data_IF_400774754083
#
_entry.id   IF_400774754083
#
_cell.length_a   1.000
_cell.length_b   1.000
_cell.length_c   1.000
_cell.angle_alpha   90.00
_cell.angle_beta   90.00
_cell.angle_gamma   90.00
#
_symmetry.space_group_name_H-M   'P 1'
#
loop_
_entity.id
_entity.type
_entity.pdbx_description
1 polymer ?
#
# COMPACT_ATOMS: atom_id res chain seq x y z
N UNK A 1 12.43 -38.06 -1.04
CA UNK A 1 10.88 -37.83 -1.45
C UNK A 1 11.15 -36.10 -1.45
N UNK A 2 11.14 -35.45 -2.54
CA UNK A 2 10.86 -33.97 -2.94
C UNK A 2 9.93 -33.63 -1.79
N UNK A 3 10.85 -33.04 -0.65
CA UNK A 3 10.15 -32.09 0.17
C UNK A 3 9.40 -31.01 -0.32
N UNK A 4 8.53 -30.93 -1.28
CA UNK A 4 7.96 -29.65 -1.76
C UNK A 4 6.58 -29.73 -0.20
N UNK A 5 7.39 -28.77 0.83
CA UNK A 5 6.36 -28.19 1.47
C UNK A 5 5.10 -27.80 0.66
N UNK A 6 4.19 -27.68 0.84
CA UNK A 6 2.94 -26.80 -0.22
C UNK A 6 3.45 -25.09 0.33
N UNK A 7 3.93 -24.96 -0.17
CA UNK A 7 4.01 -23.49 -0.59
C UNK A 7 2.35 -23.07 0.04
N UNK A 8 1.59 -22.32 0.91
CA UNK A 8 0.01 -22.28 1.44
C UNK A 8 0.12 -20.99 0.35
N UNK A 9 -0.63 -21.81 -0.72
CA UNK A 9 -1.03 -21.08 -1.97
C UNK A 9 -1.95 -19.39 -1.11
N UNK A 10 -1.14 -18.81 -1.96
CA UNK A 10 -0.90 -16.98 -0.96
C UNK A 10 -2.98 -16.95 -0.99
N UNK A 11 -2.55 -16.33 0.35
CA UNK A 11 -4.46 -16.28 0.64
C UNK A 11 -4.98 -15.01 -0.10
N UNK A 12 -5.90 -15.32 -0.51
CA UNK A 12 -6.66 -14.51 -1.61
C UNK A 12 -6.88 -12.86 -0.53
N UNK A 13 -7.38 -13.22 0.96
CA UNK A 13 -7.41 -12.34 2.39
C UNK A 13 -6.20 -11.56 2.26
N UNK A 14 -4.71 -12.46 2.22
CA UNK A 14 -3.41 -11.46 2.01
C UNK A 14 -3.21 -10.60 1.36
N UNK A 15 -3.50 -11.30 -0.22
CA UNK A 15 -3.53 -10.52 -1.57
C UNK A 15 -4.08 -9.17 -1.09
N UNK A 16 -5.82 -9.24 -1.29
CA UNK A 16 -6.52 -8.11 -0.89
C UNK A 16 -5.75 -7.12 0.29
N UNK A 17 -5.41 -7.64 1.31
CA UNK A 17 -5.03 -6.92 2.57
C UNK A 17 -3.85 -5.97 1.61
N UNK A 18 -2.72 -6.95 1.24
CA UNK A 18 -1.72 -6.12 0.66
C UNK A 18 -1.73 -5.23 -0.32
N UNK A 19 -2.82 -5.65 -1.34
CA UNK A 19 -2.90 -4.54 -2.30
C UNK A 19 -3.51 -3.48 -2.30
N UNK A 20 -4.70 -4.05 -1.49
CA UNK A 20 -5.03 -2.14 -0.59
C UNK A 20 -4.49 -1.22 0.35
N UNK A 21 -3.08 -2.11 1.08
CA UNK A 21 -2.23 -1.27 0.99
C UNK A 21 -1.48 -0.29 0.34
N UNK A 22 -1.23 -1.01 -0.79
CA UNK A 22 -0.54 -0.24 -1.86
C UNK A 22 -1.02 0.89 -2.27
N UNK A 23 -2.40 0.55 -3.02
CA UNK A 23 -3.35 1.63 -2.72
C UNK A 23 -3.46 2.90 -2.00
N UNK A 24 -3.82 2.11 -0.91
CA UNK A 24 -3.55 3.48 0.24
C UNK A 24 -2.44 4.90 0.57
N UNK A 25 -0.67 3.56 0.10
CA UNK A 25 -0.07 4.30 0.08
C UNK A 25 0.70 5.04 -0.99
N UNK A 26 -0.03 4.75 -2.53
CA UNK A 26 -0.34 5.41 -3.29
C UNK A 26 -1.37 6.47 -3.46
N UNK A 27 -2.35 6.69 -2.51
CA UNK A 27 -3.18 8.13 -2.04
C UNK A 27 -2.64 8.55 -1.22
N UNK A 28 -1.53 8.67 -0.35
CA UNK A 28 -1.08 9.50 0.03
C UNK A 28 0.35 10.01 -0.55
N UNK A 29 0.56 9.31 -1.56
CA UNK A 29 1.79 10.06 -2.72
C UNK A 29 0.87 10.88 -3.66
N UNK A 30 -0.33 10.63 -4.04
CA UNK A 30 -1.41 11.40 -4.64
C UNK A 30 -1.20 12.64 -4.46
N UNK A 31 -1.56 12.81 -2.82
CA UNK A 31 -1.96 13.96 -2.11
C UNK A 31 -0.50 14.82 -2.26
N UNK A 32 0.77 14.09 -1.50
CA UNK A 32 1.67 15.18 -1.78
C UNK A 32 2.30 15.62 -3.50
N UNK A 33 1.80 14.80 -4.56
CA UNK A 33 2.38 15.31 -5.82
C UNK A 33 1.55 16.33 -6.15
N UNK A 34 0.02 16.46 -6.01
CA UNK A 34 -0.98 17.14 -6.16
C UNK A 34 -0.20 18.41 -5.33
N UNK A 35 0.23 18.64 -4.33
CA UNK A 35 0.48 19.99 -3.40
C UNK A 35 1.39 20.28 -4.27
N UNK A 36 2.61 19.52 -4.19
CA UNK A 36 4.04 20.23 -5.26
C UNK A 36 3.83 20.79 -6.41
N UNK A 37 2.91 19.71 -7.33
CA UNK A 37 2.70 20.14 -8.67
C UNK A 37 1.41 21.53 -9.14
N UNK A 38 0.84 21.46 -8.34
CA UNK A 38 0.31 22.87 -8.23
C UNK A 38 0.97 23.75 -7.71
N UNK A 39 1.79 24.05 -6.70
CA UNK A 39 2.96 24.64 -5.97
C UNK A 39 3.59 25.67 -6.88
N UNK A 40 4.23 24.26 -7.27
CA UNK A 40 5.19 24.55 -8.80
C UNK A 40 4.83 25.35 -9.55
N UNK A 41 3.62 25.07 -10.23
CA UNK A 41 2.71 26.05 -11.18
C UNK A 41 2.52 27.64 -10.75
N UNK A 42 2.20 27.22 -9.45
CA UNK A 42 1.79 28.99 -8.88
C UNK A 42 3.08 29.96 -8.58
N UNK A 43 3.86 29.35 -7.76
CA UNK A 43 5.31 29.86 -7.60
C UNK A 43 5.91 30.16 -8.79
N UNK A 44 6.03 29.56 -9.85
CA UNK A 44 6.47 29.87 -11.56
C UNK A 44 6.25 31.17 -11.45
N UNK A 45 4.55 31.41 -11.61
CA UNK A 45 4.19 32.52 -12.24
C UNK A 45 3.66 33.66 -11.80
N UNK A 46 3.70 33.32 -10.21
CA UNK A 46 3.16 34.02 -9.40
C UNK A 46 3.71 35.97 -9.25
N UNK A 47 5.30 35.70 -9.76
CA UNK A 47 5.82 37.31 -9.50
C UNK A 47 5.36 37.98 -10.83
N UNK A 48 5.43 37.21 -12.08
CA UNK A 48 5.07 37.70 -13.50
C UNK A 48 4.03 38.34 -13.23
N UNK A 49 2.59 37.57 -12.78
CA UNK A 49 1.32 37.90 -12.34
C UNK A 49 1.60 39.09 -11.78
N UNK A 50 2.10 39.02 -10.39
CA UNK A 50 1.85 40.23 -9.00
C UNK A 50 2.33 40.96 -10.15
N UNK A 51 3.13 41.18 -11.28
CA UNK A 51 4.44 42.50 -11.98
C UNK A 51 3.11 43.27 -12.42
N UNK A 52 2.20 42.29 -13.76
CA UNK A 52 1.41 42.55 -14.46
C UNK A 52 -0.04 43.02 -13.78
N UNK A 53 -0.25 42.56 -12.63
CA UNK A 53 -1.72 43.28 -11.56
C UNK A 53 -1.04 44.57 -11.19
N UNK A 54 0.16 45.39 -10.97
CA UNK A 54 0.77 46.41 -10.37
C UNK A 54 0.27 47.30 -11.34
N UNK A 55 0.04 47.13 -12.67
CA UNK A 55 -0.09 48.13 -13.75
C UNK A 55 -1.59 48.69 -13.66
N UNK A 56 -1.43 50.05 -13.92
CA UNK A 56 -2.83 50.89 -13.63
C UNK A 56 -3.65 50.83 -14.76
N UNK A 57 -2.60 50.89 -15.53
CA UNK A 57 -3.23 50.70 -17.44
C UNK A 57 -2.27 49.56 -18.05
N UNK A 58 -2.64 48.29 -18.22
CA UNK A 58 -1.85 47.11 -18.90
C UNK A 58 -2.46 47.52 -20.48
N UNK A 59 -0.79 47.51 -21.39
CA UNK A 59 -1.57 47.34 -22.95
C UNK A 59 -2.21 46.30 -23.64
N UNK A 60 -2.50 45.76 -24.34
CA UNK A 60 -3.37 44.57 -24.67
C UNK A 60 -2.83 43.47 -25.22
N UNK A 61 -1.60 43.09 -25.16
CA UNK A 61 -0.59 42.52 -24.85
C UNK A 61 -0.23 41.84 -23.79
N UNK A 62 -0.51 42.68 -22.50
CA UNK A 62 0.13 42.41 -21.27
C UNK A 62 -1.52 42.38 -20.22
N UNK A 63 -2.00 42.35 -20.95
CA UNK A 63 -3.93 42.37 -20.60
C UNK A 63 -4.10 40.93 -21.05
N UNK A 64 -3.81 40.12 -21.86
CA UNK A 64 -4.20 38.98 -22.62
C UNK A 64 -2.64 38.07 -21.57
N UNK A 65 -1.90 38.41 -21.44
CA UNK A 65 -0.48 37.49 -21.31
C UNK A 65 -0.98 37.67 -19.12
N UNK A 66 -1.53 38.46 -18.81
CA UNK A 66 -2.33 38.52 -17.67
C UNK A 66 -3.28 37.46 -17.73
N UNK A 67 -4.46 37.23 -18.05
CA UNK A 67 -5.74 36.77 -18.75
C UNK A 67 -4.86 35.20 -18.63
N UNK A 68 -3.92 34.91 -19.19
CA UNK A 68 -3.37 33.59 -19.68
C UNK A 68 -2.98 32.98 -18.41
N UNK A 69 -2.19 33.79 -17.66
CA UNK A 69 -1.58 33.31 -16.17
C UNK A 69 -2.65 32.97 -15.48
N UNK A 70 -3.65 33.97 -15.00
CA UNK A 70 -4.65 33.65 -14.48
C UNK A 70 -5.26 32.17 -14.59
N UNK A 71 -5.60 31.99 -15.68
CA UNK A 71 -6.38 30.83 -16.37
C UNK A 71 -5.12 29.81 -15.58
N UNK A 72 -3.92 29.20 -16.05
CA UNK A 72 -3.18 28.46 -15.86
C UNK A 72 -2.93 28.36 -14.52
N UNK A 73 -3.05 29.09 -13.35
CA UNK A 73 -3.22 29.08 -11.76
C UNK A 73 -4.14 28.34 -11.61
N UNK A 74 -5.78 29.13 -12.52
CA UNK A 74 -6.55 28.30 -11.70
C UNK A 74 -7.06 26.64 -11.99
N UNK A 75 -6.73 26.62 -13.57
CA UNK A 75 -6.37 25.52 -13.76
C UNK A 75 -5.66 24.36 -13.51
N UNK A 76 -4.09 25.03 -12.74
CA UNK A 76 -3.22 23.85 -11.67
C UNK A 76 -4.04 24.12 -10.46
N UNK A 77 -4.86 24.86 -9.73
CA UNK A 77 -5.38 24.65 -8.60
C UNK A 77 -6.87 23.55 -8.42
N UNK A 78 -7.39 23.49 -9.75
CA UNK A 78 -8.76 22.71 -9.75
C UNK A 78 -7.84 21.31 -10.02
N UNK A 79 -6.98 21.16 -10.74
CA UNK A 79 -6.37 19.95 -10.86
C UNK A 79 -6.16 19.28 -9.30
N UNK A 80 -5.90 20.09 -8.64
CA UNK A 80 -5.09 19.87 -7.45
C UNK A 80 -5.98 19.01 -6.83
N UNK A 81 -7.37 20.18 -6.44
CA UNK A 81 -8.36 19.64 -5.34
C UNK A 81 -9.30 18.05 -6.20
N UNK A 82 -9.03 18.11 -7.70
CA UNK A 82 -9.93 17.26 -8.57
C UNK A 82 -8.68 15.47 -8.01
N UNK A 83 -7.53 16.27 -7.85
CA UNK A 83 -6.37 15.00 -7.35
C UNK A 83 -6.47 14.84 -5.83
N UNK A 84 -6.83 15.63 -5.36
CA UNK A 84 -6.94 15.56 -3.45
C UNK A 84 -8.45 14.47 -3.56
N UNK A 85 -9.28 15.15 -4.08
CA UNK A 85 -10.64 14.31 -4.17
C UNK A 85 -10.39 13.04 -4.68
N UNK A 86 -9.41 12.91 -5.22
CA UNK A 86 -9.10 11.38 -5.82
C UNK A 86 -8.75 10.51 -4.88
N UNK A 87 -7.65 11.28 -4.55
CA UNK A 87 -6.62 10.29 -2.98
C UNK A 87 -7.40 9.98 -1.68
N UNK A 88 -8.36 10.82 -1.29
CA UNK A 88 -9.32 10.88 -0.57
C UNK A 88 -10.08 9.78 -1.29
N UNK A 89 -10.55 9.21 -2.14
CA UNK A 89 -11.56 8.12 -2.32
C UNK A 89 -10.91 6.95 -2.25
N UNK A 90 -9.30 6.61 -3.10
CA UNK A 90 -8.85 6.03 -3.13
C UNK A 90 -8.15 5.60 -1.49
N UNK A 91 -7.59 6.43 -0.66
CA UNK A 91 -7.22 6.16 0.67
C UNK A 91 -9.03 5.63 1.47
N UNK A 92 -10.07 6.13 1.02
CA UNK A 92 -11.03 5.56 2.01
C UNK A 92 -11.38 4.03 1.43
N UNK A 93 -11.09 3.45 0.20
CA UNK A 93 -11.31 2.45 -0.20
C UNK A 93 -10.24 1.22 -0.07
N UNK A 94 -9.19 1.95 -0.26
CA UNK A 94 -7.47 1.24 0.84
C UNK A 94 -7.50 0.77 2.16
N UNK A 95 -8.44 1.79 2.92
CA UNK A 95 -8.52 1.81 4.08
C UNK A 95 -9.78 0.22 4.57
N UNK A 96 -10.66 0.84 4.05
CA UNK A 96 -11.57 -0.55 3.75
C UNK A 96 -11.15 -1.72 3.57
N UNK A 97 -10.73 -2.20 2.32
CA UNK A 97 -9.72 -3.30 1.54
C UNK A 97 -8.73 -3.60 2.63
N UNK A 98 -7.80 -3.03 3.32
CA UNK A 98 -6.91 -3.48 4.65
C UNK A 98 -7.77 -3.91 5.37
N UNK A 99 -8.82 -2.88 6.27
CA UNK A 99 -10.08 -3.47 6.92
C UNK A 99 -10.20 -4.90 6.88
N UNK A 100 -10.77 -5.28 5.70
CA UNK A 100 -11.54 -6.63 5.15
C UNK A 100 -10.63 -7.59 4.98
N UNK A 101 -9.73 -7.41 4.74
CA UNK A 101 -8.27 -8.32 4.04
C UNK A 101 -7.78 -8.81 5.26
N UNK A 102 -7.44 -7.96 6.00
CA UNK A 102 -6.92 -8.34 7.74
C UNK A 102 -7.47 -8.81 8.51
N UNK A 103 -9.19 -8.80 8.61
CA UNK A 103 -9.98 -9.21 9.63
C UNK A 103 -10.14 -10.61 8.94
N UNK A 104 -10.66 -10.73 7.54
CA UNK A 104 -10.96 -12.09 6.92
C UNK A 104 -9.76 -13.21 7.21
N UNK A 105 -8.65 -12.88 7.03
CA UNK A 105 -7.30 -13.06 7.41
C UNK A 105 -6.95 -13.88 8.39
N UNK A 106 -7.01 -13.21 9.18
CA UNK A 106 -7.08 -13.26 10.84
C UNK A 106 -8.06 -14.25 11.11
N UNK A 107 -9.80 -14.63 11.10
CA UNK A 107 -10.29 -14.75 11.69
C UNK A 107 -10.35 -16.67 10.56
N UNK A 108 -10.33 -16.48 9.42
CA UNK A 108 -10.41 -17.53 8.70
C UNK A 108 -9.44 -18.28 8.77
N UNK A 109 -8.42 -17.41 8.27
CA UNK A 109 -7.02 -18.30 7.67
C UNK A 109 -6.04 -18.86 8.03
N UNK A 110 -5.92 -17.88 9.73
CA UNK A 110 -4.67 -18.09 10.56
C UNK A 110 -4.99 -19.03 11.74
N UNK A 111 -6.72 -19.08 11.75
CA UNK A 111 -6.47 -20.28 12.45
C UNK A 111 -6.50 -21.57 12.02
N UNK A 112 -6.93 -21.90 10.40
CA UNK A 112 -6.79 -23.03 10.25
C UNK A 112 -5.02 -23.45 9.64
N UNK A 113 -4.33 -22.16 9.43
CA UNK A 113 -2.90 -22.37 9.58
C UNK A 113 -2.32 -22.73 10.88
N UNK A 114 -2.81 -22.07 11.94
CA UNK A 114 -2.27 -22.69 13.73
C UNK A 114 -2.69 -24.20 13.80
N UNK A 115 -3.61 -24.52 13.64
CA UNK A 115 -3.97 -25.82 13.39
C UNK A 115 -3.26 -27.07 12.87
N UNK A 116 -2.91 -26.59 11.55
CA UNK A 116 -2.16 -27.42 10.63
C UNK A 116 -0.45 -27.42 11.22
N UNK A 117 -0.51 -26.33 11.84
CA UNK A 117 1.22 -26.30 12.38
C UNK A 117 1.34 -27.09 13.78
N UNK A 118 -0.10 -26.95 14.28
CA UNK A 118 -0.03 -27.94 15.79
C UNK A 118 -0.03 -29.11 15.31
N UNK A 119 -0.90 -29.56 14.43
CA UNK A 119 -0.81 -30.99 13.86
C UNK A 119 0.73 -31.25 13.21
N UNK A 120 1.05 -30.50 12.68
CA UNK A 120 2.52 -31.15 11.88
C UNK A 120 3.54 -31.38 12.84
N UNK A 121 3.32 -30.25 13.92
CA UNK A 121 4.62 -30.29 14.95
C UNK A 121 4.06 -31.78 15.92
N UNK A 122 3.13 -32.16 16.29
CA UNK A 122 2.61 -33.39 17.16
C UNK A 122 3.04 -34.36 15.84
N UNK A 123 2.79 -35.02 15.19
CA UNK A 123 3.30 -36.11 13.47
C UNK A 123 4.58 -35.89 13.80
N UNK A 124 5.35 -34.50 13.76
CA UNK A 124 6.67 -34.20 14.15
C UNK A 124 7.59 -35.38 15.05
N UNK A 125 7.03 -34.73 16.45
CA UNK A 125 6.77 -35.20 17.37
C UNK A 125 7.09 -37.38 17.83
N UNK A 126 6.09 -37.67 17.04
CA UNK A 126 5.69 -38.71 16.88
C UNK A 126 6.73 -40.14 16.29
N UNK A 127 6.64 -39.12 14.99
CA UNK A 127 8.22 -39.51 13.88
C UNK A 127 9.94 -39.36 14.97
N UNK A 128 9.37 -38.68 15.97
CA UNK A 128 11.17 -38.76 16.24
C UNK A 128 10.96 -40.26 17.59
N UNK A 129 9.96 -39.81 18.41
CA UNK A 129 9.72 -40.85 19.20
C UNK A 129 9.97 -42.13 18.77
N UNK A 130 9.06 -42.54 16.90
CA UNK A 130 8.91 -44.11 17.14
C UNK A 130 10.37 -44.13 16.21
N UNK A 131 11.29 -43.59 15.48
CA UNK A 131 12.56 -43.35 14.94
C UNK A 131 13.28 -43.39 16.15
N UNK A 132 13.35 -42.84 17.51
CA UNK A 132 14.16 -43.39 18.81
C UNK A 132 13.82 -44.51 19.25
N UNK A 133 13.17 -45.53 19.19
CA UNK A 133 12.36 -46.32 19.72
C UNK A 133 13.22 -47.42 18.65
N UNK A 134 12.99 -47.54 17.20
CA UNK A 134 13.69 -48.44 16.42
C UNK A 134 15.56 -47.86 16.59
N UNK A 135 16.22 -46.66 16.64
CA UNK A 135 17.53 -47.31 17.12
C UNK A 135 17.80 -47.73 18.32
N UNK A 136 16.48 -47.33 19.71
CA UNK A 136 17.16 -48.52 20.61
C UNK A 136 16.66 -49.76 20.34
N UNK A 137 16.22 -50.55 19.59
CA UNK A 137 16.10 -51.75 19.21
C UNK A 137 16.93 -52.07 18.82
N UNK A 138 18.12 -51.38 17.50
CA UNK A 138 18.85 -51.76 17.22
C UNK A 138 20.51 -51.29 17.85
N UNK A 139 20.41 -51.26 19.41
CA UNK A 139 21.10 -51.11 20.03
C UNK A 139 22.01 -49.63 19.59
N UNK A 140 21.77 -48.92 19.17
CA UNK A 140 22.14 -47.54 19.52
C UNK A 140 22.14 -46.37 20.52
N UNK A 141 22.27 -46.30 21.16
CA UNK A 141 22.55 -45.02 22.13
C UNK A 141 21.91 -43.67 22.00
N UNK A 142 20.86 -43.94 22.12
CA UNK A 142 20.32 -42.02 22.04
C UNK A 142 20.15 -41.19 23.17
N UNK A 143 20.94 -39.96 23.15
CA UNK A 143 21.15 -38.88 24.23
C UNK A 143 19.87 -38.14 24.24
N UNK A 144 19.26 -38.12 25.23
CA UNK A 144 18.65 -37.60 25.74
C UNK A 144 18.71 -35.90 26.03
N UNK A 145 18.38 -34.99 25.32
CA UNK A 145 18.58 -33.45 25.54
C UNK A 145 17.34 -33.16 25.44
#
# INVERSE_FOLDING_TARGET
>A
MENKIPLPTDSLYKFVALFSMTILIGAFYLTFYAGESSNAVVYENWSELASLQSLEKPNAEQAARKEMLERKIEIAVENRKTLVKLAAFLAGVGTLGVYVGFAFWIRKQQKVADQIAENQLELSRLQLLALRHELKSKGVEVDTL
#
